data_IF_039478652880
#
_entry.id   IF_039478652880
#
_cell.length_a   1.000
_cell.length_b   1.000
_cell.length_c   1.000
_cell.angle_alpha   90.00
_cell.angle_beta   90.00
_cell.angle_gamma   90.00
#
_symmetry.space_group_name_H-M   'P 1'
#
loop_
_entity.id
_entity.type
_entity.pdbx_description
1 polymer ?
#
# COMPACT_ATOMS: atom_id res chain seq x y z
N UNK A 1 2.75 3.68 -3.41
CA UNK A 1 2.98 4.94 -2.50
C UNK A 1 4.03 6.12 -3.56
N UNK A 2 3.71 6.73 -3.86
CA UNK A 2 4.89 8.04 -4.59
C UNK A 2 4.90 8.85 -3.77
N UNK A 3 6.13 9.32 -3.37
CA UNK A 3 6.91 10.39 -2.67
C UNK A 3 6.69 11.51 -3.67
N UNK A 4 6.85 11.45 -5.09
CA UNK A 4 7.01 12.79 -6.07
C UNK A 4 8.16 13.25 -5.75
N UNK A 5 9.45 12.35 -4.95
CA UNK A 5 10.46 12.83 -4.52
C UNK A 5 11.28 12.72 -6.27
N UNK A 6 12.25 13.32 -6.44
CA UNK A 6 12.91 13.13 -8.05
C UNK A 6 14.44 12.76 -7.07
N UNK A 7 14.43 10.82 -7.36
CA UNK A 7 15.88 10.17 -7.12
C UNK A 7 16.64 10.17 -8.33
N UNK A 8 17.89 10.30 -7.99
CA UNK A 8 18.82 10.16 -9.29
C UNK A 8 19.10 8.80 -9.49
N UNK A 9 18.50 7.28 -9.02
CA UNK A 9 18.55 5.97 -8.93
C UNK A 9 17.32 5.70 -8.81
N UNK A 10 16.78 4.64 -9.80
CA UNK A 10 15.82 3.70 -10.20
C UNK A 10 16.11 2.86 -10.00
N UNK A 11 15.96 2.17 -8.10
CA UNK A 11 16.42 0.70 -7.76
C UNK A 11 15.18 0.31 -7.37
N UNK A 12 15.08 -0.86 -6.22
CA UNK A 12 14.66 -2.06 -6.00
C UNK A 12 15.27 -2.63 -4.48
N UNK A 13 14.99 -2.13 -3.90
CA UNK A 13 15.63 -2.18 -1.81
C UNK A 13 14.89 -3.62 -1.86
N UNK A 14 15.15 -4.32 -1.41
CA UNK A 14 15.10 -5.30 -0.32
C UNK A 14 15.62 -5.76 1.41
N UNK A 15 14.76 -5.25 2.21
CA UNK A 15 15.12 -5.18 3.49
C UNK A 15 15.33 -6.65 3.82
N UNK A 16 16.50 -6.97 4.58
CA UNK A 16 17.01 -8.32 5.33
C UNK A 16 15.97 -8.37 6.49
N UNK A 17 15.28 -8.06 6.82
CA UNK A 17 14.69 -7.64 8.73
C UNK A 17 13.94 -6.58 8.60
N UNK A 18 13.08 -6.19 9.81
CA UNK A 18 11.90 -5.51 10.23
C UNK A 18 12.76 -4.08 10.44
N UNK A 19 12.35 -3.13 10.11
CA UNK A 19 12.68 -2.43 10.67
C UNK A 19 11.71 -1.75 12.10
N UNK A 20 12.88 -1.34 12.62
CA UNK A 20 12.52 -1.63 14.37
C UNK A 20 11.37 -0.38 14.44
N UNK A 21 10.38 -0.64 15.43
CA UNK A 21 9.08 -0.44 15.30
C UNK A 21 9.52 1.70 15.85
N UNK A 22 10.79 1.74 16.45
CA UNK A 22 11.03 3.07 17.09
C UNK A 22 11.70 3.81 16.00
N UNK A 23 12.06 3.57 14.88
CA UNK A 23 12.76 4.26 14.10
C UNK A 23 11.79 5.15 13.86
N UNK A 24 12.41 6.52 13.43
CA UNK A 24 11.45 7.62 12.83
C UNK A 24 12.14 7.83 11.68
N UNK A 25 13.72 7.66 11.19
CA UNK A 25 14.07 7.56 9.70
C UNK A 25 14.84 6.17 9.68
N UNK A 26 14.72 6.20 8.34
CA UNK A 26 16.06 5.31 7.73
C UNK A 26 16.22 5.58 6.55
N UNK A 27 18.17 5.49 6.74
CA UNK A 27 19.09 5.84 5.77
C UNK A 27 19.51 4.91 5.18
N UNK A 28 19.62 5.04 3.35
CA UNK A 28 19.82 4.26 2.85
C UNK A 28 21.17 4.23 1.91
N UNK A 29 22.18 3.38 2.26
CA UNK A 29 23.61 3.30 1.92
C UNK A 29 23.79 2.52 0.67
N UNK A 30 23.85 2.79 -0.44
CA UNK A 30 24.58 2.36 -1.59
C UNK A 30 25.86 2.12 -1.65
N UNK A 31 26.42 1.08 -0.56
CA UNK A 31 28.00 0.91 -0.52
C UNK A 31 28.18 -0.19 -1.54
N UNK A 32 29.31 -0.99 -1.62
CA UNK A 32 29.57 -2.05 -2.18
C UNK A 32 28.91 -3.45 -1.72
N UNK A 33 28.47 -3.00 -0.33
CA UNK A 33 27.71 -3.55 0.56
C UNK A 33 26.56 -3.13 0.99
N UNK A 34 25.58 -3.12 0.73
CA UNK A 34 24.51 -1.57 0.70
C UNK A 34 23.71 -1.80 1.80
N UNK A 35 23.48 -1.03 3.06
CA UNK A 35 22.84 -1.42 4.10
C UNK A 35 22.05 -0.17 4.72
N UNK A 36 21.08 -0.33 4.75
CA UNK A 36 19.89 0.93 6.07
C UNK A 36 20.06 1.04 7.21
N UNK A 37 20.38 2.00 7.46
CA UNK A 37 20.54 2.51 9.03
C UNK A 37 19.38 3.30 9.56
N UNK A 38 18.62 2.45 11.19
CA UNK A 38 17.36 3.45 11.43
C UNK A 38 17.87 4.00 12.51
N UNK A 39 17.16 5.14 12.71
CA UNK A 39 17.52 6.68 13.50
C UNK A 39 15.97 6.71 14.56
N UNK A 40 15.89 7.22 15.60
CA UNK A 40 15.08 7.61 16.14
C UNK A 40 14.48 8.88 16.12
N UNK A 41 13.63 9.64 17.34
CA UNK A 41 13.42 10.81 16.54
C UNK A 41 14.62 12.14 17.12
N UNK A 42 15.69 11.36 17.98
CA UNK A 42 16.94 12.04 18.17
C UNK A 42 17.69 11.82 17.49
N UNK A 43 17.78 10.99 16.41
CA UNK A 43 18.76 11.17 15.28
C UNK A 43 19.99 9.44 15.82
N UNK A 44 19.47 9.48 16.89
CA UNK A 44 21.00 8.31 17.52
C UNK A 44 20.04 7.17 16.48
N UNK A 45 21.40 6.23 16.33
CA UNK A 45 21.31 4.92 15.81
C UNK A 45 20.40 3.58 16.33
N UNK A 46 19.51 3.19 16.38
CA UNK A 46 18.80 2.31 16.58
C UNK A 46 18.90 0.78 16.68
N UNK A 47 19.72 0.84 15.13
CA UNK A 47 19.59 -0.45 14.30
C UNK A 47 20.31 -0.53 13.12
N UNK A 48 20.68 -1.37 12.41
CA UNK A 48 21.01 -1.50 10.54
C UNK A 48 20.10 -3.05 10.31
N UNK A 49 20.19 -2.59 8.87
CA UNK A 49 19.65 -3.61 7.81
C UNK A 49 20.37 -3.95 7.26
N UNK A 50 20.33 -5.14 6.37
CA UNK A 50 21.73 -5.30 5.50
C UNK A 50 20.42 -5.12 4.09
N UNK A 51 20.76 -4.47 3.12
CA UNK A 51 19.40 -4.80 2.06
C UNK A 51 20.54 -5.09 1.02
N UNK A 52 19.45 -6.01 0.14
CA UNK A 52 19.67 -6.27 -1.39
C UNK A 52 19.18 -5.11 -2.46
N UNK A 53 19.80 -4.53 -3.45
CA UNK A 53 19.46 -4.48 -4.64
C UNK A 53 19.01 -5.19 -5.34
N UNK A 54 17.46 -5.47 -5.92
CA UNK A 54 17.09 -6.31 -6.66
C UNK A 54 17.83 -5.59 -8.28
N UNK A 55 17.33 -6.52 -9.27
CA UNK A 55 16.88 -6.19 -10.40
C UNK A 55 16.29 -7.02 -10.59
N UNK A 56 15.40 -5.64 -11.26
CA UNK A 56 13.98 -6.30 -11.59
C UNK A 56 13.34 -4.98 -12.01
N UNK A 57 11.89 -4.99 -12.43
CA UNK A 57 11.05 -3.85 -12.88
C UNK A 57 9.93 -3.84 -12.06
N UNK A 58 9.52 -2.74 -11.35
CA UNK A 58 8.76 -2.34 -10.81
C UNK A 58 7.49 -2.21 -11.07
N UNK A 59 6.05 -2.73 -10.87
CA UNK A 59 4.83 -3.36 -11.69
C UNK A 59 4.48 -2.42 -12.32
N UNK A 60 4.21 -2.69 -13.32
CA UNK A 60 3.09 -1.23 -14.54
C UNK A 60 1.78 -1.07 -13.39
N UNK A 61 2.01 0.12 -12.74
CA UNK A 61 0.87 0.38 -12.05
C UNK A 61 -0.10 0.94 -12.57
N UNK A 62 0.26 1.54 -13.72
CA UNK A 62 -1.16 1.92 -15.04
C UNK A 62 -2.02 0.59 -15.28
N UNK A 63 -1.04 -0.67 -15.16
CA UNK A 63 -2.17 -1.58 -16.42
C UNK A 63 -2.87 -2.23 -14.67
N UNK A 64 -2.71 -2.13 -13.67
CA UNK A 64 -3.14 -2.90 -12.48
C UNK A 64 -3.71 -1.87 -11.84
N UNK A 65 -3.30 -0.75 -11.30
CA UNK A 65 -4.95 0.87 -11.80
C UNK A 65 -5.82 0.54 -12.20
N UNK A 66 -7.02 0.68 -11.68
CA UNK A 66 -7.74 0.75 -12.54
C UNK A 66 -8.56 2.12 -12.77
N UNK A 67 -8.43 2.65 -14.30
CA UNK A 67 -8.91 3.80 -15.06
C UNK A 67 -9.88 3.97 -15.00
N UNK A 68 -11.17 3.12 -14.77
CA UNK A 68 -12.36 4.21 -15.10
C UNK A 68 -12.83 3.60 -13.66
N UNK A 69 -13.92 4.36 -13.29
CA UNK A 69 -14.98 3.95 -12.01
C UNK A 69 -15.96 3.19 -12.55
N UNK A 70 -17.11 1.95 -12.44
CA UNK A 70 -18.57 1.47 -12.71
C UNK A 70 -19.26 1.66 -10.98
N UNK A 71 -20.02 2.81 -11.67
CA UNK A 71 -20.11 3.02 -9.97
C UNK A 71 -21.83 2.39 -9.19
N UNK A 72 -22.29 0.96 -10.70
CA UNK A 72 -22.92 0.07 -10.51
C UNK A 72 -22.22 -0.98 -10.36
N UNK A 73 -21.22 -1.34 -10.29
CA UNK A 73 -20.76 -2.39 -9.86
C UNK A 73 -20.49 -2.80 -8.87
N UNK A 74 -21.26 -3.56 -7.78
CA UNK A 74 -20.73 -4.04 -6.49
C UNK A 74 -20.16 -5.51 -6.68
N UNK A 75 -18.58 -5.66 -6.63
CA UNK A 75 -18.07 -6.71 -6.41
C UNK A 75 -17.85 -7.34 -5.08
N UNK A 76 -18.09 -8.74 -4.52
CA UNK A 76 -18.02 -9.45 -4.25
C UNK A 76 -15.81 -8.95 -3.52
N UNK A 77 -15.70 -9.03 -2.68
CA UNK A 77 -14.84 -8.37 -1.67
C UNK A 77 -14.54 -9.37 -0.32
N UNK A 78 -13.02 -9.65 -0.40
CA UNK A 78 -12.49 -10.40 0.86
C UNK A 78 -12.49 -9.60 1.83
N UNK A 79 -13.52 -9.64 2.91
CA UNK A 79 -13.69 -8.71 4.29
C UNK A 79 -12.14 -8.77 5.32
N UNK A 80 -11.56 -9.97 4.85
CA UNK A 80 -9.69 -9.57 5.12
C UNK A 80 -9.46 -8.70 4.79
N UNK A 81 -9.81 -8.12 3.40
CA UNK A 81 -9.00 -6.84 2.67
C UNK A 81 -9.42 -5.28 3.13
N UNK A 82 -10.64 -5.31 3.63
CA UNK A 82 -10.67 -4.31 4.46
C UNK A 82 -10.16 -3.72 5.99
N UNK A 83 -9.47 -4.77 7.04
CA UNK A 83 -8.62 -4.69 7.69
C UNK A 83 -8.11 -4.17 7.29
N UNK A 84 -7.00 -4.05 6.13
CA UNK A 84 -5.72 -3.48 5.89
C UNK A 84 -6.00 -2.02 5.67
N UNK A 85 -6.63 -1.21 5.90
CA UNK A 85 -6.80 0.13 5.85
C UNK A 85 -5.91 0.40 6.92
N UNK A 86 -6.60 0.34 8.01
CA UNK A 86 -6.70 0.46 9.25
C UNK A 86 -5.50 -0.32 9.94
N UNK A 87 -4.94 -1.30 9.38
CA UNK A 87 -3.65 -1.86 9.98
C UNK A 87 -2.16 -0.79 9.32
N UNK A 88 -2.45 -0.20 8.28
CA UNK A 88 -1.52 0.08 7.40
C UNK A 88 -1.56 1.50 7.86
N UNK A 89 -2.77 2.60 8.28
CA UNK A 89 -2.62 4.14 8.40
C UNK A 89 -3.21 3.96 9.98
N UNK A 90 -3.98 3.32 11.10
CA UNK A 90 -4.67 3.34 11.73
C UNK A 90 -4.00 3.93 12.69
N UNK A 91 -2.19 4.00 12.99
CA UNK A 91 -1.49 4.29 14.34
C UNK A 91 -1.46 5.84 14.27
N UNK A 92 -1.89 6.62 13.53
CA UNK A 92 -2.62 7.80 14.30
C UNK A 92 -4.27 8.17 14.36
N UNK A 93 -4.95 7.38 14.08
CA UNK A 93 -6.39 7.89 13.83
C UNK A 93 -6.51 6.32 13.59
N UNK A 94 -7.53 5.90 14.93
CA UNK A 94 -8.94 4.81 14.97
C UNK A 94 -9.72 5.05 13.65
N UNK A 95 -9.77 5.86 12.94
CA UNK A 95 -10.73 6.21 11.84
C UNK A 95 -9.88 6.55 10.58
N UNK A 96 -10.73 5.26 10.26
CA UNK A 96 -9.64 5.20 8.43
C UNK A 96 -11.18 5.10 7.50
N UNK A 97 -11.26 6.38 7.02
CA UNK A 97 -12.45 6.34 5.69
C UNK A 97 -11.53 5.57 4.17
N UNK A 98 -12.48 4.88 3.66
CA UNK A 98 -12.30 4.12 2.16
C UNK A 98 -13.28 4.22 2.08
N UNK A 99 -13.27 4.82 0.33
CA UNK A 99 -14.42 4.36 -0.29
C UNK A 99 -13.89 3.10 -1.77
N UNK A 100 -14.76 2.55 -1.71
CA UNK A 100 -14.60 1.78 -2.75
C UNK A 100 -14.80 2.76 -4.25
N UNK A 101 -13.85 2.35 -5.60
CA UNK A 101 -13.96 2.40 -6.95
C UNK A 101 -13.84 1.20 -7.55
N UNK A 102 -14.91 0.44 -8.05
CA UNK A 102 -15.06 -0.46 -8.60
C UNK A 102 -14.84 -0.35 -10.24
N UNK A 103 -14.56 -1.13 -11.04
CA UNK A 103 -14.25 -0.87 -12.65
C UNK A 103 -15.15 -1.88 -13.56
N UNK A 104 -15.60 -2.88 -12.07
CA UNK A 104 -16.81 -4.03 -12.96
C UNK A 104 -16.56 -5.00 -12.12
N UNK A 105 -17.98 -6.01 -12.15
CA UNK A 105 -18.34 -7.16 -10.99
C UNK A 105 -16.91 -7.80 -11.11
N UNK A 106 -15.90 -8.21 -11.65
CA UNK A 106 -14.65 -9.67 -11.50
C UNK A 106 -13.63 -8.83 -11.99
N UNK A 107 -13.43 -7.39 -12.05
CA UNK A 107 -12.01 -6.81 -12.51
C UNK A 107 -11.91 -5.81 -10.93
N UNK A 108 -10.49 -5.56 -11.16
CA UNK A 108 -9.66 -5.13 -9.98
C UNK A 108 -10.71 -3.72 -9.35
N UNK A 109 -10.81 -3.58 -7.92
CA UNK A 109 -11.41 -2.71 -7.18
C UNK A 109 -10.14 -1.80 -6.50
N UNK A 110 -10.50 -0.20 -6.88
CA UNK A 110 -9.38 0.18 -6.45
C UNK A 110 -10.23 0.85 -4.52
N UNK A 111 -9.28 0.38 -3.63
CA UNK A 111 -9.48 1.43 -2.47
C UNK A 111 -9.29 2.85 -2.23
N UNK A 112 -9.78 3.78 -2.46
CA UNK A 112 -9.56 5.21 -2.24
C UNK A 112 -9.61 5.61 -0.67
N UNK A 113 -8.45 6.53 -0.55
CA UNK A 113 -8.74 6.77 0.83
C UNK A 113 -8.78 8.78 1.37
N UNK A 114 -9.25 8.88 2.14
CA UNK A 114 -9.60 10.39 2.73
C UNK A 114 -8.41 11.32 1.99
N UNK A 115 -8.81 12.06 2.05
CA UNK A 115 -7.95 13.71 1.89
C UNK A 115 -6.56 13.46 3.35
N UNK A 116 -7.01 13.12 4.20
CA UNK A 116 -6.12 13.03 5.68
C UNK A 116 -5.33 12.09 5.47
N UNK A 117 -5.66 10.71 5.27
CA UNK A 117 -4.58 9.44 4.91
C UNK A 117 -3.09 10.32 3.38
N UNK A 118 -3.92 10.72 2.79
CA UNK A 118 -3.21 10.78 1.11
C UNK A 118 -2.20 12.19 1.81
N UNK A 119 -2.43 12.89 2.42
CA UNK A 119 -1.59 14.12 2.80
C UNK A 119 -0.61 13.27 3.58
N UNK A 120 -0.78 12.48 4.71
CA UNK A 120 0.06 12.07 5.31
C UNK A 120 1.27 11.03 5.13
N UNK A 121 0.21 10.64 3.90
CA UNK A 121 1.09 9.26 3.43
C UNK A 121 1.66 9.01 2.01
N UNK A 122 1.20 10.13 1.17
CA UNK A 122 1.84 10.52 0.01
C UNK A 122 0.92 9.68 -1.02
N UNK A 123 0.01 9.97 -1.77
CA UNK A 123 -0.76 9.30 -2.78
C UNK A 123 -0.75 8.12 -2.73
N UNK A 124 -1.22 7.55 -1.49
CA UNK A 124 -1.73 5.86 -0.91
C UNK A 124 -2.55 5.08 -2.15
N UNK A 125 -1.93 4.26 -2.59
CA UNK A 125 -3.16 3.61 -3.89
C UNK A 125 -3.44 1.88 -2.81
N UNK A 126 -4.47 1.45 -2.94
CA UNK A 126 -4.53 -0.13 -2.59
C UNK A 126 -5.46 -0.72 -3.75
N UNK A 127 -5.37 -1.80 -4.25
CA UNK A 127 -5.92 -1.99 -5.27
C UNK A 127 -6.17 -3.89 -4.67
N UNK A 128 -7.33 -4.56 -4.90
CA UNK A 128 -7.77 -5.60 -4.35
C UNK A 128 -8.49 -6.07 -5.75
N UNK A 129 -8.14 -7.12 -5.54
CA UNK A 129 -9.27 -8.74 -7.13
C UNK A 129 -10.60 -9.00 -5.85
N UNK A 130 -11.53 -8.74 -6.42
CA UNK A 130 -12.88 -9.44 -6.19
C UNK A 130 -12.35 -11.06 -6.71
N UNK A 131 -13.56 -11.90 -5.32
CA UNK A 131 -13.53 -12.78 -5.09
C UNK A 131 -14.63 -13.52 -6.57
N UNK A 132 -14.35 -14.47 -6.89
CA UNK A 132 -15.10 -14.99 -7.55
C UNK A 132 -16.55 -15.77 -6.66
N UNK A 133 -17.81 -15.25 -7.53
CA UNK A 133 -19.01 -15.49 -6.82
C UNK A 133 -20.26 -16.07 -7.72
N UNK A 134 -20.87 -16.84 -7.05
CA UNK A 134 -22.03 -17.33 -7.39
C UNK A 134 -23.22 -16.47 -6.88
N UNK A 135 -24.37 -16.09 -7.75
CA UNK A 135 -25.71 -15.70 -7.35
C UNK A 135 -26.23 -16.39 -5.61
N UNK A 136 -26.08 -17.67 -6.10
CA UNK A 136 -26.30 -18.26 -4.99
C UNK A 136 -25.41 -18.08 -3.95
N UNK A 137 -24.49 -17.66 -3.21
CA UNK A 137 -23.46 -17.43 -2.32
C UNK A 137 -23.81 -15.81 -2.16
N UNK A 138 -24.35 -15.51 -2.90
CA UNK A 138 -25.58 -13.67 -1.65
C UNK A 138 -26.79 -14.15 -1.69
N UNK A 139 -27.46 -14.53 -1.14
CA UNK A 139 -28.92 -14.11 -1.44
C UNK A 139 -29.47 -13.15 -1.20
N UNK A 140 -30.16 -12.61 -2.60
CA UNK A 140 -30.65 -11.24 -2.38
C UNK A 140 -31.11 -11.09 -1.06
N UNK A 141 -30.64 -9.48 -0.58
CA UNK A 141 -31.65 -8.86 0.56
C UNK A 141 -32.97 -8.19 -0.08
N UNK A 142 -33.62 -9.08 -0.15
CA UNK A 142 -35.16 -8.32 -0.24
C UNK A 142 -35.51 -7.24 0.39
N UNK A 143 -35.56 -5.93 -0.24
CA UNK A 143 -35.33 -4.80 0.07
C UNK A 143 -37.29 -4.39 0.10
#
# INVERSE_FOLDING_TARGET
MEHGFKTNKDVIVWFGGAVPARAETTEIHFSKEPYAVHRDEAGERIGFTVIKILEGRFPDMDRVIPKSVDENATPALSAHYLSYPLKMFGKGSDLIRIRLAPSGETTACRLMFDRSVMEKFGNAQFVVMPMRYSIEDFPEVKA
#
